data_IF_756050525500
#
_entry.id   IF_756050525500
#
_cell.length_a   1.000
_cell.length_b   1.000
_cell.length_c   1.000
_cell.angle_alpha   90.00
_cell.angle_beta   90.00
_cell.angle_gamma   90.00
#
_symmetry.space_group_name_H-M   'P 1'
#
loop_
_entity.id
_entity.type
_entity.pdbx_description
1 polymer ?
#
# COMPACT_ATOMS: atom_id res chain seq x y z
N UNK A 1 1.42 -14.29 -11.12
CA UNK A 1 0.06 -14.72 -10.92
C UNK A 1 -0.59 -15.59 -12.18
N UNK A 2 -0.83 -16.36 -11.55
CA UNK A 2 -1.87 -17.75 -12.08
C UNK A 2 -3.34 -17.07 -12.39
N UNK A 3 -4.20 -17.47 -13.47
CA UNK A 3 -5.15 -17.60 -13.65
C UNK A 3 -5.51 -18.91 -13.76
N UNK A 4 -6.51 -19.67 -12.92
CA UNK A 4 -7.12 -20.74 -13.72
C UNK A 4 -9.02 -21.02 -13.43
N UNK A 5 -9.74 -21.44 -14.08
CA UNK A 5 -10.92 -21.76 -14.08
C UNK A 5 -11.21 -22.43 -12.98
N UNK A 6 -12.94 -22.61 -12.27
CA UNK A 6 -13.16 -23.19 -11.18
C UNK A 6 -13.53 -24.59 -11.51
N UNK A 7 -13.90 -25.17 -13.20
CA UNK A 7 -13.09 -26.58 -12.98
C UNK A 7 -11.98 -26.75 -12.69
N UNK A 8 -10.94 -26.36 -13.21
CA UNK A 8 -9.34 -26.62 -13.29
C UNK A 8 -8.75 -26.14 -11.10
N UNK A 9 -9.74 -25.74 -11.02
CA UNK A 9 -9.76 -25.52 -8.72
C UNK A 9 -10.83 -26.70 -8.47
N UNK A 10 -11.49 -27.40 -8.88
CA UNK A 10 -12.21 -28.37 -8.27
C UNK A 10 -11.12 -29.70 -8.52
N UNK A 11 -10.60 -30.09 -9.85
CA UNK A 11 -10.02 -30.81 -9.91
C UNK A 11 -8.67 -30.80 -9.26
N UNK A 12 -8.09 -29.89 -8.77
CA UNK A 12 -6.51 -29.62 -8.17
C UNK A 12 -6.51 -28.75 -6.82
N UNK A 13 -7.82 -28.52 -6.49
CA UNK A 13 -7.94 -27.98 -5.27
C UNK A 13 -6.75 -27.93 -4.17
N UNK A 14 -6.43 -29.00 -3.97
CA UNK A 14 -5.34 -29.46 -2.78
C UNK A 14 -4.00 -28.99 -2.97
N UNK A 15 -4.10 -29.90 -4.27
CA UNK A 15 -2.09 -28.82 -4.68
C UNK A 15 -2.58 -27.32 -5.08
N UNK A 16 -3.34 -26.55 -5.22
CA UNK A 16 -3.53 -25.47 -5.69
C UNK A 16 -3.49 -24.47 -4.50
N UNK A 17 -3.62 -25.52 -3.24
CA UNK A 17 -4.03 -24.39 -1.56
C UNK A 17 -2.55 -24.57 -1.03
N UNK A 18 -1.90 -25.86 -1.09
CA UNK A 18 -0.61 -26.43 -0.53
C UNK A 18 0.41 -25.19 -1.62
N UNK A 19 0.05 -25.35 -2.60
CA UNK A 19 1.04 -24.15 -3.47
C UNK A 19 0.88 -22.51 -2.95
N UNK A 20 -0.26 -21.63 -3.02
CA UNK A 20 -0.50 -20.93 -2.36
C UNK A 20 -0.08 -20.87 -0.53
N UNK A 21 0.09 -22.20 0.34
CA UNK A 21 0.57 -22.05 1.29
C UNK A 21 2.11 -21.74 1.41
N UNK A 22 2.92 -22.72 0.69
CA UNK A 22 4.13 -22.93 0.33
C UNK A 22 5.14 -21.76 -0.49
N UNK A 23 4.34 -21.22 -1.28
CA UNK A 23 5.18 -20.09 -2.08
C UNK A 23 4.65 -18.71 -1.49
N UNK A 24 3.11 -18.58 -0.90
CA UNK A 24 2.75 -17.53 -1.08
C UNK A 24 2.48 -16.63 -1.73
N UNK A 25 2.01 -17.01 -2.96
CA UNK A 25 2.00 -16.63 -4.50
C UNK A 25 0.03 -16.40 -4.48
N UNK A 26 -0.50 -15.59 -4.72
CA UNK A 26 -2.02 -16.05 -5.20
C UNK A 26 -2.14 -16.60 -6.56
N UNK A 27 -3.33 -17.01 -6.28
CA UNK A 27 -3.79 -17.97 -7.46
C UNK A 27 -5.27 -16.79 -7.75
N UNK A 28 -5.62 -16.45 -9.10
CA UNK A 28 -6.72 -16.10 -9.51
C UNK A 28 -7.39 -16.91 -9.91
N UNK A 29 -8.89 -16.85 -9.76
CA UNK A 29 -9.81 -17.52 -9.97
C UNK A 29 -11.10 -16.99 -11.30
N UNK A 30 -11.13 -17.38 -12.06
CA UNK A 30 -12.26 -17.14 -13.09
C UNK A 30 -13.79 -17.60 -12.76
N UNK A 31 -14.69 -16.73 -13.01
CA UNK A 31 -16.14 -18.02 -13.14
C UNK A 31 -16.94 -16.73 -13.52
N UNK A 32 -17.66 -17.26 -14.57
CA UNK A 32 -19.05 -16.09 -15.44
C UNK A 32 -18.51 -14.43 -14.81
N UNK A 33 -17.54 -14.31 -15.88
CA UNK A 33 -16.67 -13.10 -16.16
C UNK A 33 -16.40 -12.41 -14.39
N UNK A 34 -16.63 -13.38 -13.35
CA UNK A 34 -15.83 -12.78 -11.76
C UNK A 34 -14.19 -13.08 -11.72
N UNK A 35 -13.92 -12.60 -10.93
CA UNK A 35 -12.99 -13.10 -10.51
C UNK A 35 -12.66 -13.29 -8.97
N UNK A 36 -12.57 -14.42 -7.92
CA UNK A 36 -11.81 -15.16 -7.00
C UNK A 36 -10.60 -14.82 -6.66
N UNK A 37 -10.10 -14.26 -5.92
CA UNK A 37 -8.81 -14.73 -5.21
C UNK A 37 -8.33 -15.67 -3.99
N UNK A 38 -7.75 -16.59 -4.66
CA UNK A 38 -6.95 -17.72 -3.28
C UNK A 38 -5.99 -17.20 -2.73
N UNK A 39 -6.15 -17.15 -1.57
CA UNK A 39 -4.84 -16.40 -0.54
C UNK A 39 -4.50 -16.82 0.50
N UNK A 40 -3.51 -17.12 1.31
CA UNK A 40 -3.24 -18.01 1.91
C UNK A 40 -3.39 -16.66 3.42
N UNK A 41 -4.30 -16.94 4.62
CA UNK A 41 -4.52 -15.52 5.59
C UNK A 41 -3.35 -15.91 6.35
N UNK A 42 -2.51 -14.80 5.99
CA UNK A 42 -1.83 -14.16 7.03
C UNK A 42 -2.28 -13.36 8.50
N UNK A 43 -1.86 -13.76 9.45
CA UNK A 43 -2.60 -13.51 10.83
C UNK A 43 -2.34 -11.93 10.78
N UNK A 44 -3.47 -11.56 10.76
CA UNK A 44 -3.59 -9.75 10.80
C UNK A 44 -2.47 -9.29 12.48
N UNK A 45 -1.70 -8.23 11.99
CA UNK A 45 -0.84 -7.99 13.28
C UNK A 45 -2.37 -7.39 13.87
N UNK A 46 -2.96 -7.70 14.86
CA UNK A 46 -3.49 -6.41 16.00
C UNK A 46 -2.40 -5.61 16.71
N UNK A 47 -3.38 -4.42 16.19
CA UNK A 47 -2.33 -3.29 16.45
C UNK A 47 -2.66 -2.91 18.02
N UNK A 48 -3.53 -3.59 18.13
CA UNK A 48 -4.04 -3.22 19.60
C UNK A 48 -2.99 -3.92 21.01
N UNK A 49 -2.54 -4.91 20.19
CA UNK A 49 -1.43 -6.06 20.88
C UNK A 49 -0.14 -5.66 20.78
N UNK A 50 0.44 -4.61 20.14
CA UNK A 50 1.68 -3.90 19.61
C UNK A 50 2.13 -3.52 20.75
N UNK A 51 3.35 -4.01 21.72
CA UNK A 51 3.95 -3.37 22.80
C UNK A 51 4.16 -1.74 22.63
N UNK A 52 3.56 -1.07 23.26
CA UNK A 52 3.55 0.32 23.56
C UNK A 52 5.53 0.84 23.27
N UNK A 53 5.56 1.47 22.59
CA UNK A 53 7.21 2.16 23.10
C UNK A 53 7.23 3.43 23.00
N UNK A 54 7.55 3.60 24.60
CA UNK A 54 7.73 5.49 24.46
C UNK A 54 9.02 6.02 23.13
N UNK A 55 8.51 5.91 22.33
CA UNK A 55 9.43 6.77 21.14
C UNK A 55 10.00 8.04 21.38
N UNK A 56 9.53 9.16 21.96
CA UNK A 56 9.79 10.38 22.82
C UNK A 56 10.98 9.82 23.60
N UNK A 57 12.49 10.27 23.48
CA UNK A 57 13.56 10.47 24.28
C UNK A 57 12.96 12.32 24.69
N UNK A 58 13.01 12.80 26.03
CA UNK A 58 12.76 13.87 26.73
C UNK A 58 11.31 13.85 26.86
N UNK A 59 10.65 15.79 27.37
CA UNK A 59 9.37 16.02 27.56
C UNK A 59 8.49 16.14 26.07
N UNK A 60 7.68 15.41 26.15
CA UNK A 60 6.28 15.19 24.99
C UNK A 60 5.81 16.60 24.65
N UNK A 61 6.31 17.95 25.96
CA UNK A 61 5.29 18.89 25.68
C UNK A 61 6.42 19.67 24.46
N UNK A 62 7.72 19.90 24.54
CA UNK A 62 8.85 20.17 24.40
C UNK A 62 8.51 20.21 22.58
N UNK A 63 8.17 19.16 21.87
CA UNK A 63 8.24 18.62 20.58
C UNK A 63 6.82 19.30 19.58
N UNK A 64 6.00 20.11 21.01
CA UNK A 64 4.48 20.63 20.00
C UNK A 64 4.86 22.44 20.07
N UNK A 65 5.88 22.32 20.84
CA UNK A 65 6.79 24.01 20.67
C UNK A 65 7.45 23.87 19.74
N UNK A 66 7.72 22.74 19.02
CA UNK A 66 9.15 22.67 18.08
C UNK A 66 8.15 23.45 16.53
N UNK A 67 8.91 24.68 15.99
CA UNK A 67 8.52 24.98 14.80
C UNK A 67 9.15 24.62 13.72
N UNK A 68 9.17 22.84 13.60
CA UNK A 68 10.05 22.47 12.38
C UNK A 68 9.24 22.85 11.11
N UNK A 69 8.00 23.54 10.69
CA UNK A 69 7.58 23.98 9.63
C UNK A 69 7.86 25.36 9.45
N UNK A 70 8.93 25.48 9.21
CA UNK A 70 9.37 26.77 8.16
C UNK A 70 9.23 26.46 6.95
N UNK A 71 8.33 27.17 6.40
CA UNK A 71 7.29 26.91 4.88
C UNK A 71 8.83 27.31 3.73
N UNK A 72 9.85 28.28 4.23
CA UNK A 72 10.81 28.93 3.64
C UNK A 72 11.90 27.80 3.65
N UNK A 73 11.99 26.89 4.28
CA UNK A 73 13.28 25.77 4.20
C UNK A 73 12.65 24.59 4.19
N UNK A 74 11.38 23.96 3.96
CA UNK A 74 10.57 23.00 3.67
C UNK A 74 10.30 23.01 1.74
N UNK A 75 10.65 24.37 1.20
CA UNK A 75 10.82 24.85 -0.36
C UNK A 75 10.12 23.91 -1.40
N UNK A 76 9.03 23.51 -1.27
CA UNK A 76 8.49 23.55 -2.96
C UNK A 76 8.88 24.68 -3.47
N UNK A 77 10.32 24.50 -4.44
CA UNK A 77 10.80 25.51 -5.43
C UNK A 77 8.65 26.08 -5.77
N UNK A 78 8.52 27.29 -5.76
CA UNK A 78 7.67 27.85 -6.27
C UNK A 78 8.28 27.47 -8.15
N UNK A 79 7.66 26.73 -8.71
CA UNK A 79 7.15 26.59 -10.09
C UNK A 79 6.85 27.75 -10.91
N UNK A 80 7.70 28.75 -10.75
CA UNK A 80 7.47 30.46 -12.03
C UNK A 80 6.67 29.68 -12.40
N UNK A 81 5.18 29.83 -13.01
CA UNK A 81 4.41 30.07 -14.18
C UNK A 81 5.32 30.60 -15.33
N UNK A 82 5.77 30.27 -15.82
CA UNK A 82 6.56 30.87 -17.15
C UNK A 82 6.20 29.86 -17.93
N UNK A 83 4.42 30.07 -17.44
CA UNK A 83 3.54 29.71 -19.04
C UNK A 83 2.62 31.14 -19.17
N UNK A 84 2.61 31.47 -20.06
CA UNK A 84 1.66 32.34 -20.87
C UNK A 84 1.89 34.10 -20.68
N UNK A 85 2.77 34.66 -21.46
CA UNK A 85 3.12 35.48 -22.00
C UNK A 85 4.24 36.09 -23.12
N UNK A 86 4.26 34.73 -24.59
CA UNK A 86 4.52 35.11 -25.67
C UNK A 86 3.59 34.96 -26.73
N UNK A 87 2.16 34.70 -26.49
CA UNK A 87 1.58 33.63 -27.33
C UNK A 87 0.53 35.17 -27.65
N UNK A 88 1.12 36.05 -28.64
CA UNK A 88 0.40 36.67 -29.41
C UNK A 88 0.02 38.58 -29.15
N UNK A 89 0.81 39.48 -29.72
CA UNK A 89 -0.17 40.49 -30.95
C UNK A 89 0.44 41.36 -31.06
N UNK A 90 0.44 41.48 -32.26
CA UNK A 90 1.18 42.84 -33.59
C UNK A 90 2.38 42.58 -34.01
#
# INVERSE_FOLDING_TARGET
>A
MQTVTLTALRQNIFQLADQVLETGEPVMIERNGRHLLLVSERPKLDLSKLPRRNAIIGDPEELVDIKVWDEAEWGEPALLDECDRESGKA
#
